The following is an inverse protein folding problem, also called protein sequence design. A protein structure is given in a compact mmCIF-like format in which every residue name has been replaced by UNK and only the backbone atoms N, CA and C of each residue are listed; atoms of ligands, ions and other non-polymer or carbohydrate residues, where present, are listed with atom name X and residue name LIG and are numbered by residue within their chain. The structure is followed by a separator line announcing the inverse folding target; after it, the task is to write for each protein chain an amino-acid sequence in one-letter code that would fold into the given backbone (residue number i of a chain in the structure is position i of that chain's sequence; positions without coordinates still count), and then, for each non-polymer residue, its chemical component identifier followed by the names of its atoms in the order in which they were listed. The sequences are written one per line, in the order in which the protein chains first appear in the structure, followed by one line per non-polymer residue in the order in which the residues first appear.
data_IF_158332672927
#
_entry.id   IF_158332672927
#
_cell.length_a   1.000
_cell.length_b   1.000
_cell.length_c   1.000
_cell.angle_alpha   90.00
_cell.angle_beta   90.00
_cell.angle_gamma   90.00
#
_symmetry.space_group_name_H-M   'P 1'
#
loop_
_entity.id
_entity.type
_entity.pdbx_description
1 polymer ?
#
# COMPACT_ATOMS: atom_id res chain seq x y z
N UNK A 1 1.86 4.98 27.91
CA UNK A 1 1.36 3.90 26.76
C UNK A 1 2.50 4.21 25.93
N UNK A 2 2.99 2.84 25.31
CA UNK A 2 3.78 2.50 24.24
C UNK A 2 2.82 2.11 23.12
N UNK A 3 3.73 2.40 21.74
CA UNK A 3 3.11 1.70 20.37
C UNK A 3 3.92 0.72 19.99
N UNK A 4 3.34 -0.52 19.73
CA UNK A 4 4.25 -1.58 18.67
C UNK A 4 4.17 -1.22 17.28
N UNK A 5 5.54 -1.28 16.85
CA UNK A 5 5.36 -1.31 14.96
C UNK A 5 6.05 -2.50 14.36
N UNK A 6 5.72 -3.35 13.79
CA UNK A 6 5.88 -4.05 13.19
C UNK A 6 6.29 -3.92 11.66
N UNK A 7 7.53 -4.66 11.16
CA UNK A 7 7.48 -3.77 9.54
C UNK A 7 8.15 -5.12 9.06
N UNK A 8 6.87 -5.03 7.90
CA UNK A 8 7.69 -6.90 7.19
C UNK A 8 8.44 -6.32 6.13
N UNK A 9 9.45 -6.69 5.56
CA UNK A 9 10.20 -7.02 4.09
C UNK A 9 10.61 -8.60 3.69
N UNK A 10 9.41 -9.05 3.19
CA UNK A 10 8.95 -10.06 2.85
C UNK A 10 9.85 -10.26 1.26
N UNK A 11 10.29 -11.24 0.75
CA UNK A 11 10.62 -11.28 -0.43
C UNK A 11 8.78 -10.64 -1.35
N UNK A 12 9.18 -10.41 -2.27
CA UNK A 12 7.94 -9.84 -3.43
C UNK A 12 8.58 -10.54 -4.89
N UNK A 13 7.35 -11.16 -5.20
CA UNK A 13 7.38 -11.35 -6.88
C UNK A 13 6.50 -10.54 -7.66
N UNK A 14 7.50 -10.44 -8.69
CA UNK A 14 7.63 -9.21 -8.97
C UNK A 14 6.25 -9.18 -10.47
N UNK A 15 5.26 -7.90 -10.24
CA UNK A 15 4.16 -8.05 -10.72
C UNK A 15 2.48 -9.23 -10.27
N UNK A 16 3.04 -9.74 -9.46
CA UNK A 16 2.13 -11.22 -9.12
C UNK A 16 1.04 -11.07 -8.04
N UNK A 17 0.40 -9.89 -7.66
CA UNK A 17 -0.36 -9.09 -6.38
C UNK A 17 -0.89 -10.58 -6.01
N UNK A 18 -1.34 -11.07 -6.44
CA UNK A 18 -1.99 -12.22 -6.25
C UNK A 18 -1.52 -13.28 -4.74
N UNK A 19 -0.49 -13.40 -5.67
CA UNK A 19 0.74 -14.56 -4.52
C UNK A 19 1.40 -13.78 -3.77
N UNK A 20 1.90 -12.06 -3.98
CA UNK A 20 2.30 -11.54 -2.72
C UNK A 20 1.07 -11.40 -1.65
N UNK A 21 -0.15 -10.98 -2.03
CA UNK A 21 -1.19 -10.80 -0.88
C UNK A 21 -1.52 -12.10 -0.30
N UNK A 22 -1.41 -13.32 -0.80
CA UNK A 22 -1.64 -14.41 -0.03
C UNK A 22 -0.59 -14.45 1.04
N UNK A 23 1.08 -14.20 0.21
CA UNK A 23 2.10 -14.02 1.08
C UNK A 23 2.71 -13.35 2.22
N UNK A 24 1.60 -12.03 2.25
CA UNK A 24 1.64 -10.97 2.89
C UNK A 24 0.75 -11.78 4.16
N UNK A 25 -0.52 -11.93 3.91
CA UNK A 25 -1.52 -12.22 4.47
C UNK A 25 -0.85 -13.32 5.93
N UNK A 26 -0.22 -14.26 5.23
CA UNK A 26 0.66 -15.29 6.87
C UNK A 26 1.13 -14.53 7.70
N UNK A 27 1.78 -13.34 7.22
CA UNK A 27 2.71 -12.79 7.89
C UNK A 27 2.05 -11.39 8.65
N UNK A 28 0.86 -11.39 8.28
CA UNK A 28 0.19 -10.42 8.46
C UNK A 28 -0.59 -11.02 9.93
N UNK A 29 -1.09 -11.90 9.64
CA UNK A 29 -1.59 -13.05 10.82
C UNK A 29 -1.00 -13.17 11.92
N UNK A 30 -0.06 -13.96 11.62
CA UNK A 30 1.03 -14.23 12.81
C UNK A 30 1.80 -12.56 13.52
N UNK A 31 1.16 -11.35 13.07
CA UNK A 31 1.94 -9.97 13.54
C UNK A 31 0.97 -10.02 14.91
N UNK A 32 1.70 -9.29 15.93
CA UNK A 32 1.72 -8.68 17.41
C UNK A 32 1.91 -7.49 17.25
N UNK A 33 0.78 -6.63 16.55
CA UNK A 33 1.40 -5.38 16.72
C UNK A 33 0.54 -4.15 16.46
N UNK A 34 0.46 -2.63 16.73
CA UNK A 34 -0.38 -2.17 16.81
C UNK A 34 -0.63 -1.16 15.62
N UNK A 35 0.80 -0.99 15.05
CA UNK A 35 0.77 -0.52 13.71
C UNK A 35 1.98 -1.62 12.67
N UNK A 36 1.53 -1.82 11.49
CA UNK A 36 2.22 -3.12 10.72
C UNK A 36 2.77 -2.00 9.30
N UNK A 37 3.79 -1.87 9.26
CA UNK A 37 4.02 -1.53 7.80
C UNK A 37 4.10 -2.71 7.00
N UNK A 38 3.69 -2.11 5.79
CA UNK A 38 4.03 -2.57 4.45
C UNK A 38 5.17 -2.32 3.60
N UNK A 39 5.99 -2.94 2.84
CA UNK A 39 6.84 -2.08 1.66
C UNK A 39 5.99 -1.52 0.70
N UNK A 40 7.05 -0.22 0.43
CA UNK A 40 6.31 0.41 -1.10
C UNK A 40 5.73 -0.30 -2.07
N UNK A 41 4.65 -0.20 -2.78
CA UNK A 41 4.22 -1.30 -3.96
C UNK A 41 4.11 -3.17 -3.15
N UNK A 42 3.66 -2.82 -2.21
CA UNK A 42 3.81 -4.04 -1.71
C UNK A 42 3.22 -5.08 -2.00
N UNK A 43 1.88 -4.99 -2.98
CA UNK A 43 1.40 -6.47 -3.85
C UNK A 43 1.90 -6.40 -5.39
N UNK A 44 3.03 -5.73 -5.39
CA UNK A 44 3.27 -6.07 -7.30
C UNK A 44 4.96 -5.54 -7.34
N UNK A 45 5.67 -5.44 -6.30
CA UNK A 45 6.90 -4.56 -5.76
C UNK A 45 6.86 -3.26 -7.17
N UNK A 46 8.19 -2.57 -7.44
CA UNK A 46 8.04 -1.10 -7.27
C UNK A 46 8.51 -1.24 -9.14
N UNK A 47 7.09 -1.88 -10.20
CA UNK A 47 7.25 -1.68 -11.64
C UNK A 47 6.63 -1.13 -11.94
N UNK A 48 7.01 -0.29 -12.66
CA UNK A 48 6.87 1.11 -13.51
C UNK A 48 6.17 0.76 -14.36
N UNK A 49 5.66 -0.40 -14.57
CA UNK A 49 4.28 -0.19 -15.77
C UNK A 49 3.26 -0.35 -15.10
N UNK A 50 2.60 0.88 -14.66
CA UNK A 50 1.37 0.70 -14.24
C UNK A 50 0.09 0.50 -14.77
N UNK A 51 0.04 0.46 -16.25
CA UNK A 51 -1.18 -0.01 -17.06
C UNK A 51 -1.20 -2.11 -16.75
N UNK A 52 -0.32 -2.01 -16.71
CA UNK A 52 -0.22 -3.40 -15.54
C UNK A 52 -0.63 -3.84 -14.42
N UNK A 53 -0.35 -2.73 -13.56
CA UNK A 53 -0.76 -3.22 -12.09
C UNK A 53 -1.26 -2.39 -11.63
N UNK A 54 -1.89 -0.97 -11.49
CA UNK A 54 -2.68 -0.59 -11.03
C UNK A 54 -3.81 -0.67 -11.06
N UNK A 55 -4.43 -0.65 -10.17
CA UNK A 55 -6.29 -0.93 -10.21
C UNK A 55 -7.21 0.11 -9.60
N UNK A 56 -7.99 0.12 -9.61
CA UNK A 56 -8.79 1.69 -9.05
C UNK A 56 -8.99 1.39 -7.87
N UNK A 57 -8.89 3.22 -7.18
CA UNK A 57 -9.40 3.60 -5.64
C UNK A 57 -9.38 2.69 -4.48
N UNK A 58 -10.03 1.98 -5.03
CA UNK A 58 -11.53 0.98 -4.29
C UNK A 58 -10.71 -0.75 -4.36
N UNK A 59 -9.89 -0.79 -5.45
CA UNK A 59 -9.85 -2.02 -5.68
C UNK A 59 -8.93 -2.68 -5.08
N UNK A 60 -8.63 -4.12 -5.22
CA UNK A 60 -7.97 -5.20 -3.87
C UNK A 60 -6.95 -4.85 -3.57
N UNK A 61 -6.48 -4.01 -3.45
CA UNK A 61 -5.00 -3.56 -2.46
C UNK A 61 -5.75 -3.02 -1.39
N UNK A 62 -6.48 -1.59 -1.53
CA UNK A 62 -7.30 -1.36 -0.74
C UNK A 62 -8.69 -2.04 0.32
N UNK A 63 -9.06 -2.87 -0.29
CA UNK A 63 -10.01 -3.65 0.00
C UNK A 63 -9.16 -5.07 1.51
N UNK A 64 -8.13 -5.34 0.52
CA UNK A 64 -7.16 -6.37 1.29
C UNK A 64 -6.48 -5.60 2.53
N UNK A 65 -6.23 -4.25 2.46
CA UNK A 65 -5.63 -3.95 3.94
C UNK A 65 -6.78 -3.60 4.82
N UNK A 66 -7.76 -3.12 4.41
CA UNK A 66 -9.41 -3.12 5.04
C UNK A 66 -9.74 -4.51 5.75
N UNK A 67 -9.64 -5.62 5.01
CA UNK A 67 -10.00 -7.14 5.71
C UNK A 67 -8.86 -7.04 6.43
N UNK A 68 -7.22 -7.10 6.51
CA UNK A 68 -6.67 -7.50 7.38
C UNK A 68 -6.76 -6.83 7.98
N UNK A 69 -6.91 -5.47 9.05
CA UNK A 69 -6.87 -4.30 9.79
C UNK A 69 -8.05 -4.57 10.40
N UNK A 70 -9.31 -5.07 9.78
CA UNK A 70 -10.82 -5.57 10.79
C UNK A 70 -9.60 -6.98 11.13
N UNK A 71 -10.04 -8.14 10.62
CA UNK A 71 -9.31 -9.42 10.68
C UNK A 71 -8.42 -10.05 11.88
N UNK A 72 -7.44 -8.82 11.91
CA UNK A 72 -6.53 -8.73 12.90
C UNK A 72 -6.14 -8.09 14.11
N UNK A 73 -7.44 -6.77 13.72
CA UNK A 73 -7.15 -5.64 14.60
C UNK A 73 -5.97 -4.55 15.11
N UNK A 74 -5.27 -4.77 13.76
CA UNK A 74 -4.03 -3.92 14.12
C UNK A 74 -4.39 -2.57 12.42
N UNK A 75 -3.80 -1.71 12.80
CA UNK A 75 -3.35 -1.11 12.08
C UNK A 75 -2.48 -1.01 10.75
N UNK A 76 -3.18 -0.89 9.28
CA UNK A 76 -1.86 -1.28 8.35
C UNK A 76 -1.39 0.20 7.42
N UNK A 77 -0.33 0.14 6.99
CA UNK A 77 0.37 1.29 6.27
C UNK A 77 0.80 0.50 5.04
N UNK A 78 0.66 0.52 3.76
CA UNK A 78 1.63 0.18 2.63
C UNK A 78 0.59 0.69 1.72
N UNK A 79 1.82 1.14 0.31
CA UNK A 79 1.13 1.69 -1.36
C UNK A 79 0.93 0.53 -1.99
N UNK A 80 0.30 0.69 -2.83
CA UNK A 80 0.10 0.37 -4.06
C UNK A 80 -0.39 1.44 -5.41
N UNK A 81 -0.40 0.86 -6.64
CA UNK A 81 -0.32 1.62 -7.85
C UNK A 81 -2.07 1.70 -8.32
N UNK A 82 -2.57 3.03 -8.16
CA UNK A 82 -3.98 3.53 -8.30
C UNK A 82 -4.21 4.07 -9.54
N UNK A 83 -5.04 3.69 -10.60
CA UNK A 83 -5.83 4.43 -11.59
C UNK A 83 -6.51 5.37 -10.90
N UNK A 84 -6.56 6.75 -11.85
CA UNK A 84 -7.33 7.68 -11.23
C UNK A 84 -8.03 7.75 -12.83
N UNK A 85 -9.34 8.35 -12.28
CA UNK A 85 -10.49 8.88 -13.41
C UNK A 85 -9.81 9.74 -14.79
N UNK A 86 -9.04 10.45 -14.21
CA UNK A 86 -8.17 11.29 -15.64
C UNK A 86 -7.37 10.48 -15.98
N UNK A 87 -7.11 9.19 -15.86
CA UNK A 87 -6.17 8.68 -16.70
C UNK A 87 -4.78 8.76 -16.44
N UNK A 88 -4.02 8.94 -15.64
CA UNK A 88 -3.01 9.24 -14.90
C UNK A 88 -3.05 7.91 -13.80
N UNK A 89 -1.90 7.92 -12.69
CA UNK A 89 -1.03 7.00 -12.08
C UNK A 89 -0.82 7.36 -10.68
N UNK A 90 -0.94 6.99 -9.77
CA UNK A 90 -0.46 7.38 -8.18
C UNK A 90 0.14 5.88 -7.76
N UNK A 91 1.47 6.26 -7.22
CA UNK A 91 2.07 5.32 -5.94
C UNK A 91 0.94 5.94 -4.70
N UNK A 92 0.13 5.70 -4.39
CA UNK A 92 -0.69 6.01 -3.25
C UNK A 92 -0.40 4.82 -1.99
N UNK A 93 -0.19 5.59 -0.74
CA UNK A 93 -0.24 4.82 0.80
C UNK A 93 -1.37 5.14 1.00
N UNK A 94 -1.92 4.07 1.97
CA UNK A 94 -3.05 3.52 2.35
C UNK A 94 -2.20 3.24 4.00
N UNK A 95 -2.93 4.19 4.82
CA UNK A 95 -3.49 3.86 6.26
C UNK A 95 -4.79 3.49 6.70
N UNK A 96 -4.71 2.38 7.44
CA UNK A 96 -6.20 2.00 7.44
C UNK A 96 -6.21 1.15 8.80
N UNK A 97 -7.46 1.67 9.69
CA UNK A 97 -7.56 1.44 11.28
C UNK A 97 -8.33 0.40 11.15
N UNK A 98 -8.38 -0.27 12.22
CA UNK A 98 -9.26 -1.62 12.45
C UNK A 98 -10.72 -1.03 12.65
N UNK A 99 -11.47 0.09 13.14
CA UNK A 99 -12.34 1.08 13.17
C UNK A 99 -12.86 0.80 11.17
N UNK A 100 -11.99 0.91 10.13
CA UNK A 100 -12.52 0.66 9.22
C UNK A 100 -12.33 2.20 8.46
N UNK A 101 -11.50 3.32 9.16
CA UNK A 101 -11.28 4.45 8.92
C UNK A 101 -9.94 4.41 7.80
N UNK A 102 -9.99 5.02 6.65
CA UNK A 102 -9.17 5.30 5.67
C UNK A 102 -8.24 6.24 5.60
N UNK A 103 -6.83 6.82 5.41
CA UNK A 103 -6.61 8.12 5.32
C UNK A 103 -5.16 7.61 3.89
N UNK A 104 -4.98 8.69 2.95
CA UNK A 104 -3.90 7.94 1.81
C UNK A 104 -3.03 9.22 1.72
N UNK A 105 -2.22 9.42 0.88
CA UNK A 105 -1.12 9.81 0.99
C UNK A 105 -0.64 9.30 -0.65
N UNK A 106 -0.67 10.18 -1.71
CA UNK A 106 -0.16 10.37 -3.00
C UNK A 106 1.79 10.80 -2.81
N UNK A 107 2.58 9.79 -3.55
CA UNK A 107 4.16 9.96 -3.32
C UNK A 107 3.91 11.26 -3.99
N UNK A 108 4.87 12.57 -2.95
CA UNK A 108 5.07 13.63 -3.37
C UNK A 108 6.34 13.65 -4.18
N UNK A 109 7.55 13.27 -3.71
CA UNK A 109 7.90 12.85 -4.30
C UNK A 109 8.58 11.61 -5.18
N UNK A 110 8.58 11.48 -6.72
CA UNK A 110 8.84 10.66 -6.85
C UNK A 110 10.74 10.18 -7.35
N UNK A 111 11.05 8.83 -7.10
CA UNK A 111 12.11 8.36 -7.64
C UNK A 111 12.10 8.47 -9.23
N UNK A 112 12.98 9.68 -9.81
CA UNK A 112 12.93 10.29 -11.09
C UNK A 112 13.68 9.58 -11.77
N UNK A 113 15.27 9.20 -10.63
CA UNK A 113 16.42 8.39 -11.50
C UNK A 113 15.94 6.85 -11.90
N UNK A 114 14.87 6.54 -10.86
CA UNK A 114 14.09 4.78 -11.59
C UNK A 114 13.54 5.15 -12.77
N UNK A 115 13.02 6.22 -12.82
CA UNK A 115 11.72 6.49 -14.07
C UNK A 115 10.64 6.45 -13.56
N UNK A 116 10.24 6.39 -12.04
CA UNK A 116 8.86 6.88 -11.27
C UNK A 116 7.99 7.56 -12.55
N UNK A 117 8.60 9.21 -12.27
CA UNK A 117 8.04 10.15 -12.75
C UNK A 117 7.08 10.06 -14.25
N UNK A 118 7.79 9.13 -15.40
CA UNK A 118 7.55 8.87 -16.01
C UNK A 118 6.34 8.07 -16.59
N UNK A 119 6.13 7.29 -15.31
CA UNK A 119 5.20 6.26 -15.28
C UNK A 119 3.80 6.95 -14.36
N UNK A 120 4.45 7.37 -13.07
CA UNK A 120 3.58 8.29 -12.24
C UNK A 120 3.22 9.38 -12.11
N UNK A 121 2.50 10.12 -11.55
CA UNK A 121 1.84 11.71 -11.24
C UNK A 121 2.13 11.57 -9.89
N UNK A 122 2.87 12.93 -9.18
CA UNK A 122 2.98 13.14 -7.86
C UNK A 122 2.09 13.29 -7.25
N UNK A 123 1.80 13.40 -5.83
CA UNK A 123 0.81 14.34 -5.46
C UNK A 123 1.02 15.63 -4.90
N UNK A 124 0.33 16.09 -4.54
CA UNK A 124 0.22 17.93 -3.59
C UNK A 124 0.46 17.90 -2.61
N UNK A 125 -0.49 16.76 -2.13
CA UNK A 125 -0.90 17.30 -0.55
C UNK A 125 -0.14 16.75 0.62
N UNK A 126 -0.33 17.01 1.87
CA UNK A 126 0.53 16.33 3.34
C UNK A 126 -0.73 15.70 3.42
N UNK A 127 -0.99 14.74 3.89
CA UNK A 127 -1.65 13.65 5.04
C UNK A 127 -0.84 13.57 6.60
N UNK A 128 -1.63 14.02 7.61
CA UNK A 128 -1.72 13.42 8.57
C UNK A 128 -2.72 12.51 9.42
N UNK A 129 -1.55 11.99 10.16
CA UNK A 129 -3.09 10.70 11.43
C UNK A 129 -2.53 10.84 12.47
N UNK A 130 -3.46 10.76 13.12
CA UNK A 130 -3.88 10.44 14.83
C UNK A 130 -4.44 9.51 15.17
#
# INVERSE_FOLDING_TARGET
MSLRIAVLQPDIAWAAPERNLARFESHVAACSADLLLLPEMFATGFCLDPARIAGPDDGAGLATLRRWAADYGCALAGSVAVSMPDATFRNRMYFVEPSGRVSDYDKHHLFTPGGEAAAFRAGDCRTVVS
#
